data_IF_763210109493
#
_entry.id   IF_763210109493
#
_cell.length_a   1.000
_cell.length_b   1.000
_cell.length_c   1.000
_cell.angle_alpha   90.00
_cell.angle_beta   90.00
_cell.angle_gamma   90.00
#
_symmetry.space_group_name_H-M   'P 1'
#
loop_
_entity.id
_entity.type
_entity.pdbx_description
1 polymer ?
#
# COMPACT_ATOMS: atom_id res chain seq x y z
N UNK A 1 5.66 14.55 -4.29
CA UNK A 1 4.34 15.85 -4.10
C UNK A 1 4.05 15.98 -5.31
N UNK A 2 5.19 16.61 -6.31
CA UNK A 2 4.83 17.60 -7.86
C UNK A 2 3.61 16.57 -8.24
N UNK A 3 3.66 15.34 -8.87
CA UNK A 3 2.98 14.13 -9.49
C UNK A 3 1.52 14.04 -8.97
N UNK A 4 1.93 13.99 -7.39
CA UNK A 4 0.41 13.96 -7.29
C UNK A 4 -0.22 15.62 -7.00
N UNK A 5 0.26 16.21 -7.22
CA UNK A 5 -0.46 17.80 -6.87
C UNK A 5 -1.16 17.85 -8.32
N UNK A 6 -0.21 17.74 -9.67
CA UNK A 6 -0.41 17.87 -10.94
C UNK A 6 -1.40 16.61 -11.76
N UNK A 7 -1.68 15.73 -11.39
CA UNK A 7 -2.54 14.52 -11.19
C UNK A 7 -4.35 15.23 -10.67
N UNK A 8 -4.36 15.61 -9.40
CA UNK A 8 -5.27 16.03 -8.86
C UNK A 8 -6.11 17.29 -9.52
N UNK A 9 -5.01 18.20 -10.32
CA UNK A 9 -5.37 19.23 -10.67
C UNK A 9 -5.73 18.62 -11.94
N UNK A 10 -5.12 17.92 -13.23
CA UNK A 10 -5.97 17.15 -14.34
C UNK A 10 -6.79 16.70 -14.24
N UNK A 11 -6.92 15.73 -12.91
CA UNK A 11 -8.95 15.13 -12.72
C UNK A 11 -9.51 15.35 -12.61
N UNK A 12 -9.40 16.91 -12.04
CA UNK A 12 -10.93 17.92 -11.70
C UNK A 12 -11.21 18.25 -12.91
N UNK A 13 -10.04 18.29 -14.04
CA UNK A 13 -10.71 19.32 -15.52
C UNK A 13 -11.00 17.86 -15.88
N UNK A 14 -10.10 17.15 -16.43
CA UNK A 14 -10.86 15.92 -17.74
C UNK A 14 -11.13 14.57 -16.73
N UNK A 15 -11.37 14.94 -15.22
CA UNK A 15 -12.16 12.98 -14.99
C UNK A 15 -10.93 12.23 -14.42
N UNK A 16 -11.43 11.55 -13.43
CA UNK A 16 -10.94 10.59 -12.54
C UNK A 16 -9.30 9.45 -13.36
N UNK A 17 -10.03 9.07 -14.68
CA UNK A 17 -9.47 8.35 -15.47
C UNK A 17 -7.96 8.81 -16.49
N UNK A 18 -6.97 8.71 -15.97
CA UNK A 18 -6.15 9.49 -16.73
C UNK A 18 -5.88 8.85 -18.12
N UNK A 19 -6.06 7.47 -18.41
CA UNK A 19 -5.84 7.01 -19.39
C UNK A 19 -6.94 7.37 -20.75
N UNK A 20 -7.94 8.00 -20.52
CA UNK A 20 -8.62 8.14 -21.32
C UNK A 20 -8.23 9.67 -21.56
N UNK A 21 -7.37 10.74 -20.54
CA UNK A 21 -6.80 12.20 -20.91
C UNK A 21 -6.51 12.33 -21.98
N UNK A 22 -6.45 13.50 -22.49
CA UNK A 22 -5.41 13.88 -23.91
C UNK A 22 -4.03 13.36 -23.76
N UNK A 23 -3.25 13.10 -24.50
CA UNK A 23 -2.59 12.44 -24.71
C UNK A 23 -0.66 12.87 -24.45
N UNK A 24 -1.00 14.33 -23.94
CA UNK A 24 0.16 15.12 -23.48
C UNK A 24 0.05 15.08 -22.44
N UNK A 25 -1.24 14.82 -21.58
CA UNK A 25 -1.27 14.46 -19.91
C UNK A 25 -1.30 13.09 -19.46
N UNK A 26 -1.41 12.17 -20.45
CA UNK A 26 -1.24 10.84 -19.81
C UNK A 26 0.21 10.32 -19.77
N UNK A 27 1.11 10.90 -19.62
CA UNK A 27 2.11 10.64 -19.23
C UNK A 27 2.93 11.65 -18.33
N UNK A 28 3.34 11.73 -17.05
CA UNK A 28 4.02 12.34 -15.71
C UNK A 28 4.92 13.63 -16.22
N UNK A 29 5.58 13.07 -17.13
CA UNK A 29 6.64 13.78 -17.44
C UNK A 29 6.79 14.08 -19.29
N UNK A 30 5.80 14.31 -19.78
CA UNK A 30 5.23 15.29 -20.94
C UNK A 30 5.40 16.26 -21.09
N UNK A 31 6.19 17.25 -21.90
CA UNK A 31 6.81 18.73 -22.33
C UNK A 31 5.37 19.58 -21.74
N UNK A 32 4.42 19.27 -22.50
CA UNK A 32 3.19 19.73 -22.10
C UNK A 32 2.60 20.26 -21.13
N UNK A 33 2.81 19.04 -19.96
CA UNK A 33 2.45 18.97 -18.81
C UNK A 33 3.76 19.67 -17.76
N UNK A 34 4.86 19.84 -17.75
CA UNK A 34 6.07 20.70 -17.62
C UNK A 34 5.71 21.91 -17.85
N UNK A 35 5.55 22.53 -18.57
CA UNK A 35 4.94 23.98 -19.19
C UNK A 35 3.49 24.29 -18.44
N UNK A 36 2.78 23.47 -18.33
CA UNK A 36 1.66 24.08 -18.07
C UNK A 36 1.44 24.96 -17.10
N UNK A 37 2.14 24.83 -15.36
CA UNK A 37 1.91 25.86 -14.71
C UNK A 37 2.29 27.31 -14.64
N UNK A 38 3.61 27.26 -15.45
CA UNK A 38 3.76 28.83 -16.26
C UNK A 38 3.11 29.22 -17.50
N UNK A 39 1.93 28.27 -17.90
CA UNK A 39 1.20 28.84 -19.06
C UNK A 39 -0.16 29.07 -18.67
N UNK A 40 -0.54 28.34 -17.41
CA UNK A 40 -2.56 28.43 -16.82
C UNK A 40 -2.13 28.76 -15.42
N UNK A 41 -2.48 29.92 -14.83
CA UNK A 41 -2.48 30.15 -13.51
C UNK A 41 -3.39 28.82 -12.76
N UNK A 42 -4.73 29.33 -13.39
CA UNK A 42 -5.53 27.95 -13.13
C UNK A 42 -5.19 26.77 -12.39
N UNK A 43 -4.35 26.28 -13.06
CA UNK A 43 -3.81 24.74 -12.97
C UNK A 43 -2.68 24.77 -11.98
N UNK A 44 -1.81 26.28 -12.03
CA UNK A 44 -0.90 25.87 -10.77
C UNK A 44 -1.47 26.24 -9.52
N UNK A 45 -2.51 27.23 -9.28
CA UNK A 45 -3.35 27.32 -8.02
C UNK A 45 -4.31 26.33 -7.62
N UNK A 46 -4.14 25.51 -8.38
CA UNK A 46 -5.07 23.84 -8.03
C UNK A 46 -3.76 23.44 -7.67
N UNK A 47 -2.86 22.61 -8.63
CA UNK A 47 -1.80 22.19 -7.72
C UNK A 47 -1.35 22.81 -6.58
N UNK A 48 -1.06 24.00 -6.12
CA UNK A 48 -0.98 24.59 -4.83
C UNK A 48 -1.85 24.49 -3.62
N UNK A 49 -2.93 24.68 -4.23
CA UNK A 49 -4.02 24.11 -3.33
C UNK A 49 -3.90 22.32 -2.75
N UNK A 50 -3.66 21.46 -3.19
CA UNK A 50 -3.49 20.30 -3.45
C UNK A 50 -1.82 19.87 -2.80
N UNK A 51 -1.21 20.59 -3.13
CA UNK A 51 0.10 20.93 -1.71
C UNK A 51 -0.19 21.62 -0.69
N UNK A 52 -1.20 22.15 -0.89
CA UNK A 52 -1.35 22.86 0.75
C UNK A 52 -2.33 21.86 1.34
N UNK A 53 -3.21 20.75 1.03
CA UNK A 53 -3.70 19.90 1.56
C UNK A 53 -2.94 18.36 2.03
N UNK A 54 -1.91 18.40 1.22
CA UNK A 54 -0.92 17.15 1.78
C UNK A 54 -0.26 18.01 2.84
N UNK A 55 0.22 19.25 3.07
CA UNK A 55 0.94 19.91 3.81
C UNK A 55 0.16 19.86 5.35
N UNK A 56 -1.02 20.34 4.66
CA UNK A 56 -2.33 20.16 6.08
C UNK A 56 -2.46 19.30 6.47
N UNK A 57 -2.78 17.97 6.15
CA UNK A 57 -2.42 16.23 6.17
C UNK A 57 -1.47 16.17 7.54
N UNK A 58 -0.15 16.35 6.53
CA UNK A 58 0.41 16.14 7.22
C UNK A 58 1.14 16.73 9.06
N UNK A 59 0.93 18.06 9.07
CA UNK A 59 0.56 18.78 10.29
C UNK A 59 -0.88 18.24 10.85
N UNK A 60 -1.83 17.46 10.52
CA UNK A 60 -2.67 16.97 11.49
C UNK A 60 -2.13 15.68 12.10
N UNK A 61 -1.60 14.83 11.06
CA UNK A 61 -0.91 13.57 11.47
C UNK A 61 0.06 13.86 12.56
N UNK A 62 1.13 14.52 12.24
CA UNK A 62 2.17 14.78 13.03
C UNK A 62 1.26 15.25 14.56
N UNK A 63 0.75 16.45 14.75
CA UNK A 63 -0.24 16.92 15.90
C UNK A 63 -0.69 15.72 16.57
N UNK A 64 -1.57 14.83 15.81
CA UNK A 64 -2.09 13.71 17.21
C UNK A 64 -1.75 12.75 17.53
N UNK A 65 -0.35 12.41 16.56
CA UNK A 65 0.86 11.37 17.02
C UNK A 65 1.11 11.91 18.40
N UNK A 66 1.67 13.25 18.15
CA UNK A 66 1.90 14.14 19.67
C UNK A 66 1.39 14.32 20.96
N UNK A 67 0.40 14.02 20.66
CA UNK A 67 -1.08 14.47 21.33
C UNK A 67 -1.70 12.82 22.12
N UNK A 68 -1.12 11.69 20.95
CA UNK A 68 -1.60 10.52 21.62
C UNK A 68 -0.79 9.45 22.56
N UNK A 69 -1.43 9.39 23.80
CA UNK A 69 -0.94 8.92 25.10
C UNK A 69 -0.28 7.80 24.36
N UNK A 70 -0.52 7.13 23.44
CA UNK A 70 0.06 5.89 22.98
C UNK A 70 0.55 5.98 21.46
N UNK A 71 1.44 5.74 20.70
CA UNK A 71 1.76 5.78 19.58
C UNK A 71 1.25 5.59 18.53
N UNK A 72 1.11 6.29 17.47
CA UNK A 72 0.23 5.80 16.57
C UNK A 72 0.69 4.84 15.29
N UNK A 73 -0.20 3.61 14.99
CA UNK A 73 0.61 2.93 13.70
C UNK A 73 -0.18 2.73 12.59
N UNK A 74 0.34 3.36 11.39
CA UNK A 74 0.73 3.65 10.33
C UNK A 74 0.04 2.34 8.99
N UNK A 75 -0.49 2.57 8.09
CA UNK A 75 -0.80 1.29 7.57
C UNK A 75 -0.64 1.33 5.91
N UNK A 76 0.34 0.57 5.51
CA UNK A 76 0.53 0.35 4.02
C UNK A 76 -0.26 -0.83 3.44
N UNK A 77 -0.90 -0.44 2.64
CA UNK A 77 -2.05 -0.82 1.42
C UNK A 77 -1.22 -1.18 1.01
N UNK A 78 -2.01 -3.15 0.34
CA UNK A 78 -1.24 -3.55 -0.55
C UNK A 78 -0.90 -3.16 -2.02
N UNK A 79 -1.81 -2.14 -2.48
CA UNK A 79 -1.23 -1.09 -3.74
C UNK A 79 -2.27 -0.19 -3.88
N UNK A 80 -2.66 0.43 -4.92
CA UNK A 80 -3.12 1.58 -5.41
C UNK A 80 -4.32 1.73 -6.31
N UNK A 81 -4.80 2.54 -6.42
CA UNK A 81 -6.05 2.15 -7.57
C UNK A 81 -4.94 2.60 -8.84
N UNK A 82 -5.48 1.52 -9.84
CA UNK A 82 -5.21 1.87 -11.85
C UNK A 82 -5.64 3.16 -12.23
N UNK A 83 -6.67 3.82 -11.40
CA UNK A 83 -6.71 5.58 -11.86
C UNK A 83 -6.58 6.47 -11.10
N UNK A 84 -5.36 5.87 -9.90
CA UNK A 84 -5.08 7.06 -8.99
C UNK A 84 -3.18 7.79 -9.48
N UNK A 85 -3.25 8.87 -8.79
CA UNK A 85 -1.92 9.50 -8.97
C UNK A 85 -0.65 8.49 -8.65
N UNK A 86 -0.72 7.72 -7.71
CA UNK A 86 0.66 6.75 -8.08
C UNK A 86 0.51 5.95 -9.48
N UNK A 87 -0.55 5.46 -9.69
CA UNK A 87 -0.36 4.32 -10.78
C UNK A 87 -0.02 4.66 -12.26
N UNK A 88 -0.55 6.71 -12.32
CA UNK A 88 -0.34 7.49 -13.19
C UNK A 88 1.38 8.10 -13.26
N UNK A 89 1.85 8.11 -11.99
CA UNK A 89 3.14 8.84 -11.81
C UNK A 89 4.35 7.83 -11.90
N UNK A 90 3.70 6.28 -11.44
CA UNK A 90 4.38 5.03 -11.90
C UNK A 90 4.41 3.85 -13.07
N UNK A 91 3.38 4.97 -13.97
CA UNK A 91 2.64 3.70 -15.45
C UNK A 91 3.83 3.00 -15.57
N UNK A 92 5.14 3.44 -15.94
CA UNK A 92 6.40 2.65 -16.60
C UNK A 92 7.16 1.67 -15.64
N UNK A 93 6.44 1.70 -14.19
CA UNK A 93 7.34 0.67 -13.84
C UNK A 93 5.88 -0.42 -13.10
N UNK A 94 4.67 -0.56 -13.32
CA UNK A 94 3.49 -1.01 -13.05
C UNK A 94 3.18 -2.25 -14.38
N UNK A 95 2.41 -3.18 -13.88
CA UNK A 95 1.95 -4.20 -15.12
C UNK A 95 0.54 -3.70 -14.85
N UNK A 96 0.27 -2.74 -15.57
CA UNK A 96 -1.15 -2.42 -15.93
C UNK A 96 -2.19 -3.11 -16.66
N UNK A 97 -2.17 -4.43 -17.10
CA UNK A 97 -2.75 -5.01 -17.15
C UNK A 97 -2.81 -6.31 -16.79
N UNK A 98 -2.60 -6.14 -15.41
CA UNK A 98 -2.69 -7.28 -14.12
C UNK A 98 -2.96 -6.31 -13.24
N UNK A 99 -3.89 -7.46 -12.19
CA UNK A 99 -4.38 -7.24 -11.02
C UNK A 99 -3.78 -7.76 -10.14
N UNK A 100 -3.67 -7.30 -9.05
CA UNK A 100 -3.38 -8.07 -7.35
C UNK A 100 -4.50 -8.75 -7.04
N UNK A 101 -4.15 -9.95 -6.65
CA UNK A 101 -5.46 -10.45 -5.54
C UNK A 101 -5.33 -12.11 -4.99
N UNK A 102 -5.91 -13.29 -4.87
CA UNK A 102 -6.16 -14.56 -3.95
C UNK A 102 -6.33 -15.40 -4.95
N UNK A 103 -5.78 -16.67 -5.27
CA UNK A 103 -6.28 -17.35 -6.00
C UNK A 103 -7.85 -17.97 -4.57
N UNK A 104 -8.31 -19.02 -5.56
CA UNK A 104 -9.60 -19.66 -4.79
C UNK A 104 -8.78 -20.57 -3.72
N UNK A 105 -9.32 -20.60 -2.43
CA UNK A 105 -8.81 -21.37 -1.14
C UNK A 105 -9.96 -22.02 -0.49
N UNK A 106 -10.12 -22.56 0.91
CA UNK A 106 -11.11 -22.93 1.49
C UNK A 106 -11.81 -22.44 2.01
N UNK A 107 -11.26 -20.73 2.55
CA UNK A 107 -12.13 -19.52 2.72
C UNK A 107 -13.31 -18.71 1.74
N UNK A 108 -12.86 -18.74 0.47
CA UNK A 108 -13.39 -18.33 -0.80
C UNK A 108 -12.87 -19.04 -1.82
N UNK A 109 -13.81 -19.59 -1.95
CA UNK A 109 -13.96 -20.71 -3.11
C UNK A 109 -13.68 -19.88 -4.92
N UNK A 110 -14.14 -18.81 -4.60
CA UNK A 110 -13.87 -17.94 -6.02
C UNK A 110 -12.72 -17.20 -6.18
N UNK A 111 -11.83 -17.32 -5.22
CA UNK A 111 -10.52 -16.15 -4.93
C UNK A 111 -11.08 -14.88 -4.81
N UNK A 112 -10.26 -14.12 -4.89
CA UNK A 112 -9.88 -12.27 -5.00
C UNK A 112 -9.86 -12.08 -6.05
N UNK A 113 -10.13 -10.69 -6.28
CA UNK A 113 -9.64 -9.79 -7.24
C UNK A 113 -9.64 -8.33 -6.66
N UNK A 114 -8.51 -7.74 -6.31
CA UNK A 114 -8.52 -6.55 -5.95
C UNK A 114 -8.29 -5.20 -6.80
N UNK A 115 -7.97 -5.33 -7.92
CA UNK A 115 -8.31 -4.15 -8.80
C UNK A 115 -6.95 -3.22 -9.32
N UNK A 116 -5.80 -4.03 -8.18
CA UNK A 116 -5.14 -3.07 -8.18
C UNK A 116 -3.71 -3.32 -9.40
N UNK A 117 -3.33 -2.76 -9.95
CA UNK A 117 -1.80 -2.51 -10.35
C UNK A 117 -0.65 -2.94 -9.87
N UNK A 118 0.06 -4.35 -9.82
CA UNK A 118 1.46 -4.79 -9.23
C UNK A 118 2.71 -3.97 -10.28
N UNK A 119 3.80 -3.88 -9.02
CA UNK A 119 4.80 -3.29 -9.82
C UNK A 119 5.54 -4.41 -10.38
N UNK A 120 6.25 -3.93 -11.61
CA UNK A 120 7.24 -5.03 -12.42
C UNK A 120 8.36 -5.19 -11.80
N UNK A 121 8.81 -6.47 -10.91
CA UNK A 121 9.49 -6.62 -10.18
C UNK A 121 10.96 -6.01 -10.54
N UNK A 122 11.33 -6.45 -12.24
CA UNK A 122 12.59 -6.07 -13.02
C UNK A 122 12.78 -4.14 -12.93
N UNK A 123 11.32 -3.81 -12.95
CA UNK A 123 11.28 -2.48 -13.88
C UNK A 123 11.68 -1.62 -12.25
N UNK A 124 10.93 -2.39 -10.96
CA UNK A 124 11.26 -1.39 -9.74
C UNK A 124 12.85 -1.75 -9.19
N UNK A 125 13.37 -2.55 -9.57
CA UNK A 125 15.02 -2.82 -9.16
C UNK A 125 15.88 -1.57 -10.11
N UNK A 126 15.12 -1.91 -11.16
CA UNK A 126 16.25 -0.85 -12.47
C UNK A 126 16.22 0.63 -11.95
N UNK A 127 15.01 1.47 -10.99
CA UNK A 127 14.53 1.98 -10.64
C UNK A 127 14.70 1.94 -9.28
N UNK A 128 16.33 1.19 -8.86
CA UNK A 128 16.56 1.20 -7.44
C UNK A 128 15.27 1.42 -6.16
N UNK A 129 13.79 0.75 -6.22
CA UNK A 129 13.24 1.15 -5.71
C UNK A 129 12.42 2.01 -4.88
N UNK A 130 12.56 2.93 -5.67
CA UNK A 130 12.73 4.58 -5.14
C UNK A 130 11.20 4.79 -5.19
N UNK A 131 10.22 4.02 -5.71
CA UNK A 131 9.00 4.48 -5.18
C UNK A 131 8.57 3.68 -3.51
N UNK A 132 9.16 2.65 -4.04
CA UNK A 132 8.99 1.59 -2.47
C UNK A 132 9.19 1.89 -1.24
N UNK A 133 10.15 2.56 -1.47
CA UNK A 133 11.30 3.52 -0.64
C UNK A 133 10.41 4.76 0.34
N UNK A 134 9.98 5.28 -1.10
CA UNK A 134 9.11 6.54 -0.92
C UNK A 134 7.76 6.32 -0.28
N UNK A 135 7.04 5.05 -0.27
CA UNK A 135 5.96 4.80 0.35
C UNK A 135 6.11 4.32 1.77
N UNK A 136 6.81 3.31 2.06
CA UNK A 136 7.64 3.02 3.20
C UNK A 136 7.85 4.00 4.00
N UNK A 137 8.86 4.99 3.59
CA UNK A 137 9.25 6.11 4.17
C UNK A 137 7.98 7.52 4.69
N UNK A 138 7.49 7.63 3.81
CA UNK A 138 5.70 8.20 4.32
C UNK A 138 5.04 7.23 5.19
N UNK A 139 4.80 6.62 4.80
CA UNK A 139 4.07 5.27 6.27
C UNK A 139 4.28 5.18 7.23
N UNK A 140 5.76 5.20 7.41
CA UNK A 140 6.61 5.48 8.96
C UNK A 140 6.72 7.03 9.31
N UNK A 141 6.26 8.08 8.61
CA UNK A 141 6.48 9.35 8.77
C UNK A 141 5.59 9.87 10.32
N UNK A 142 6.39 10.29 11.44
CA UNK A 142 5.41 10.39 12.45
C UNK A 142 4.75 9.22 13.41
N UNK A 143 4.57 8.00 12.66
CA UNK A 143 4.33 6.69 13.12
C UNK A 143 5.07 6.33 14.11
N UNK A 144 5.00 5.80 15.51
CA UNK A 144 5.18 4.60 16.31
C UNK A 144 5.55 3.16 15.73
N UNK A 145 4.60 2.72 14.89
CA UNK A 145 4.76 1.60 14.43
C UNK A 145 4.05 1.64 12.44
N UNK A 146 4.07 0.46 11.89
CA UNK A 146 3.94 0.52 10.02
C UNK A 146 2.89 -0.69 10.58
N UNK A 147 1.78 -1.22 9.82
CA UNK A 147 1.28 -2.13 9.63
C UNK A 147 1.51 -2.33 8.12
N UNK A 148 2.11 -3.44 7.23
CA UNK A 148 2.10 -4.04 6.23
C UNK A 148 0.99 -4.93 5.98
N UNK A 149 0.19 -4.40 4.86
CA UNK A 149 -0.73 -5.26 4.41
C UNK A 149 -0.50 -6.51 3.94
N UNK A 150 -1.30 -7.58 4.34
CA UNK A 150 -0.70 -8.38 3.11
C UNK A 150 0.87 -9.12 3.29
N UNK A 151 1.48 -8.90 4.46
CA UNK A 151 3.12 -8.93 4.36
C UNK A 151 3.22 -10.20 3.24
N UNK A 152 2.83 -11.32 3.05
CA UNK A 152 3.10 -12.01 1.61
C UNK A 152 2.99 -11.41 0.52
N UNK A 153 2.77 -10.84 0.13
CA UNK A 153 2.89 -9.54 -0.88
C UNK A 153 4.16 -9.41 -1.15
N UNK A 154 5.10 -9.40 -0.29
CA UNK A 154 6.51 -8.90 -0.39
C UNK A 154 7.05 -9.90 -0.68
N UNK A 155 7.06 -11.10 -0.82
CA UNK A 155 7.56 -12.71 -1.30
C UNK A 155 6.84 -13.11 -2.84
N UNK A 156 5.87 -13.16 -2.87
CA UNK A 156 5.18 -13.22 -4.04
C UNK A 156 3.41 -12.34 -3.74
N UNK A 157 3.18 -12.56 -5.61
CA UNK A 157 1.99 -11.88 -5.34
C UNK A 157 0.91 -12.36 -6.16
N UNK A 158 -0.06 -12.92 -6.17
CA UNK A 158 -1.13 -13.17 -7.15
C UNK A 158 -1.46 -12.40 -7.92
N UNK A 159 -0.86 -12.39 -9.44
CA UNK A 159 -1.53 -11.53 -10.51
C UNK A 159 -2.61 -12.25 -11.05
N UNK A 160 -3.75 -11.56 -11.57
CA UNK A 160 -4.60 -12.11 -12.38
C UNK A 160 -4.81 -10.81 -13.76
N UNK A 161 -4.91 -11.60 -14.99
CA UNK A 161 -4.96 -10.64 -16.09
C UNK A 161 -5.63 -9.80 -15.69
N UNK A 162 -6.12 -8.64 -16.65
CA UNK A 162 -7.08 -7.71 -16.68
C UNK A 162 -7.93 -8.41 -17.34
N UNK A 163 -9.27 -8.05 -16.81
CA UNK A 163 -10.80 -9.02 -17.58
C UNK A 163 -10.80 -10.37 -17.13
N UNK A 164 -9.80 -10.91 -16.63
CA UNK A 164 -9.54 -12.58 -16.29
C UNK A 164 -10.37 -12.64 -15.16
N UNK A 165 -10.51 -13.94 -14.29
CA UNK A 165 -11.12 -14.68 -13.07
C UNK A 165 -9.34 -14.90 -12.39
N UNK A 166 -9.63 -15.14 -10.95
CA UNK A 166 -9.02 -15.32 -10.22
C UNK A 166 -8.42 -16.94 -10.62
N UNK A 167 -9.55 -17.57 -11.13
CA UNK A 167 -8.56 -18.94 -11.88
C UNK A 167 -7.73 -18.68 -13.40
N UNK A 168 -7.37 -17.77 -13.49
CA UNK A 168 -6.54 -17.29 -15.00
C UNK A 168 -5.34 -16.77 -14.35
N UNK A 169 -5.34 -16.55 -12.92
CA UNK A 169 -4.05 -15.92 -12.47
C UNK A 169 -2.67 -16.92 -11.86
N UNK A 170 -1.19 -15.82 -11.54
CA UNK A 170 -0.63 -17.25 -11.41
C UNK A 170 0.12 -16.16 -10.03
N UNK A 171 1.15 -16.97 -9.54
CA UNK A 171 1.84 -16.32 -8.16
C UNK A 171 3.63 -15.64 -9.56
N UNK A 172 3.78 -14.68 -9.23
CA UNK A 172 5.08 -14.02 -9.23
C UNK A 172 5.88 -13.63 -8.18
N UNK A 173 6.97 -14.42 -8.29
CA UNK A 173 7.99 -14.03 -7.25
C UNK A 173 8.31 -12.48 -6.87
N UNK A 174 8.67 -12.04 -5.90
CA UNK A 174 9.67 -10.72 -5.52
C UNK A 174 10.64 -10.95 -5.11
N UNK A 175 11.41 -9.51 -5.59
CA UNK A 175 13.15 -9.51 -4.50
C UNK A 175 12.53 -9.77 -2.71
N UNK A 176 12.23 -10.24 -1.97
CA UNK A 176 11.45 -9.91 -0.56
C UNK A 176 12.85 -9.70 0.21
N UNK A 177 14.19 -10.07 -0.03
CA UNK A 177 14.96 -9.80 0.81
C UNK A 177 15.64 -7.95 0.33
N UNK A 178 15.68 -7.82 -0.63
CA UNK A 178 15.83 -6.16 -0.41
C UNK A 178 14.32 -5.35 -0.22
N UNK A 179 13.15 -5.97 -0.39
CA UNK A 179 12.24 -5.51 -0.32
C UNK A 179 11.99 -5.32 1.32
N UNK A 180 12.26 -6.18 2.56
CA UNK A 180 12.67 -6.65 3.72
C UNK A 180 13.67 -5.70 4.44
N UNK A 181 14.88 -5.61 3.62
CA UNK A 181 16.17 -4.93 4.11
C UNK A 181 15.46 -2.71 3.73
N UNK A 182 14.52 -2.84 2.87
CA UNK A 182 13.67 -1.54 2.84
C UNK A 182 13.19 -0.96 3.97
N UNK A 183 12.38 -1.49 4.01
CA UNK A 183 11.39 -1.76 5.04
C UNK A 183 12.18 -1.52 6.62
N UNK A 184 12.69 -2.80 6.95
CA UNK A 184 13.81 -2.51 7.93
C UNK A 184 14.56 -1.09 8.40
N UNK A 185 15.47 -0.51 7.18
CA UNK A 185 15.89 1.02 7.21
C UNK A 185 15.61 1.49 7.25
N UNK A 186 13.99 2.04 6.54
CA UNK A 186 13.03 3.11 6.81
C UNK A 186 12.83 3.04 7.96
N UNK A 187 12.02 1.91 8.39
CA UNK A 187 11.52 2.04 9.84
C UNK A 187 12.25 2.25 11.01
N UNK A 188 13.48 1.91 10.77
CA UNK A 188 14.52 2.23 11.67
C UNK A 188 14.80 3.82 11.66
N UNK A 189 15.18 4.59 10.89
CA UNK A 189 15.29 5.87 10.50
C UNK A 189 13.80 6.03 11.19
N UNK A 190 13.05 5.83 11.03
CA UNK A 190 11.77 6.79 11.68
C UNK A 190 11.46 6.54 13.09
N UNK A 191 12.09 5.15 13.82
CA UNK A 191 11.88 4.61 15.16
C UNK A 191 10.72 4.10 14.94
N UNK A 192 10.17 3.38 14.19
CA UNK A 192 9.05 2.93 13.97
C UNK A 192 9.17 1.55 14.55
N UNK A 193 8.21 0.31 15.08
CA UNK A 193 8.13 -1.29 14.45
C UNK A 193 7.75 -1.26 13.26
N UNK A 194 7.88 -2.60 13.06
CA UNK A 194 6.91 -2.79 12.15
C UNK A 194 6.07 -4.51 11.79
N UNK A 195 4.62 -4.04 12.04
CA UNK A 195 3.47 -5.54 11.82
C UNK A 195 3.58 -6.08 10.46
N UNK A 196 3.74 -7.05 10.13
CA UNK A 196 2.91 -8.13 9.04
C UNK A 196 1.71 -8.60 9.72
N UNK A 197 0.93 -8.45 8.31
CA UNK A 197 -0.33 -8.63 8.18
C UNK A 197 -0.13 -10.47 7.46
N UNK A 198 0.13 -11.56 8.47
CA UNK A 198 0.36 -12.60 7.80
C UNK A 198 -0.67 -13.23 8.52
N UNK A 199 -2.05 -13.06 7.95
CA UNK A 199 -3.31 -14.24 7.97
C UNK A 199 -3.37 -14.87 7.19
N UNK A 200 -4.45 -16.68 7.05
CA UNK A 200 -4.66 -17.34 6.00
C UNK A 200 -3.28 -18.15 5.92
N UNK A 201 -3.07 -18.53 4.80
CA UNK A 201 -2.24 -19.95 4.55
C UNK A 201 -0.77 -19.28 4.21
N UNK A 202 -0.04 -19.23 5.11
CA UNK A 202 1.56 -18.61 5.30
C UNK A 202 2.43 -19.86 5.04
N UNK A 203 3.74 -19.92 4.53
CA UNK A 203 4.78 -20.57 4.34
C UNK A 203 5.60 -20.47 5.39
N UNK A 204 6.47 -21.60 6.57
CA UNK A 204 7.21 -21.53 7.34
C UNK A 204 8.41 -20.91 6.96
N UNK A 205 8.72 -20.43 5.74
CA UNK A 205 10.15 -19.87 5.79
C UNK A 205 9.42 -18.52 5.42
N UNK A 206 8.07 -17.90 5.31
CA UNK A 206 7.70 -16.45 5.44
C UNK A 206 7.86 -15.62 6.82
N UNK A 207 7.36 -16.81 7.63
CA UNK A 207 7.15 -16.54 9.01
C UNK A 207 8.76 -16.35 9.81
N UNK A 208 9.62 -17.28 9.17
CA UNK A 208 11.23 -17.36 9.69
C UNK A 208 11.92 -16.07 8.85
N UNK A 209 12.14 -15.35 7.80
CA UNK A 209 12.00 -14.23 7.14
C UNK A 209 11.52 -12.93 7.88
N UNK A 210 10.20 -13.13 8.59
CA UNK A 210 9.94 -11.55 9.27
C UNK A 210 10.49 -11.40 10.37
N UNK A 211 10.22 -12.85 11.06
CA UNK A 211 11.26 -13.00 12.62
C UNK A 211 12.81 -12.66 12.29
N UNK A 212 13.58 -13.04 11.62
CA UNK A 212 14.80 -12.54 11.20
C UNK A 212 14.93 -11.52 11.11
N UNK A 213 13.53 -10.43 10.47
CA UNK A 213 13.84 -9.13 9.79
C UNK A 213 13.49 -8.57 10.90
N UNK A 214 12.66 -8.63 12.49
CA UNK A 214 12.15 -8.11 13.48
C UNK A 214 10.57 -7.74 13.00
N UNK A 215 9.84 -8.17 12.37
CA UNK A 215 8.80 -8.00 12.03
C UNK A 215 8.00 -8.94 12.84
N UNK A 216 6.90 -8.26 13.14
CA UNK A 216 6.18 -8.57 14.28
C UNK A 216 4.76 -9.44 13.21
N UNK A 217 4.24 -10.54 13.50
CA UNK A 217 3.14 -11.00 13.19
C UNK A 217 2.01 -10.69 13.32
N UNK A 218 0.81 -11.03 12.94
CA UNK A 218 -0.79 -11.00 13.62
C UNK A 218 -1.36 -12.02 14.10
N UNK A 219 -2.03 -11.74 15.46
CA UNK A 219 -2.82 -12.51 15.69
C UNK A 219 -4.36 -12.04 16.00
N UNK A 220 -5.49 -12.80 15.92
CA UNK A 220 -6.63 -12.18 15.85
C UNK A 220 -7.49 -13.21 16.54
N UNK A 221 -8.14 -12.97 17.65
CA UNK A 221 -8.64 -13.97 18.42
C UNK A 221 -9.97 -14.52 17.74
N UNK A 222 -10.04 -13.97 16.84
CA UNK A 222 -11.72 -14.68 16.26
C UNK A 222 -11.02 -16.21 15.55
N UNK A 223 -10.23 -16.03 14.61
CA UNK A 223 -9.86 -17.38 14.38
C UNK A 223 -8.64 -18.34 15.69
N UNK A 224 -8.35 -17.51 16.37
CA UNK A 224 -7.41 -18.42 17.81
C UNK A 224 -7.86 -18.29 18.79
N UNK A 225 -8.54 -18.65 19.64
CA UNK A 225 -8.73 -18.42 21.12
C UNK A 225 -7.94 -18.67 22.09
N UNK A 226 -6.69 -19.52 21.91
CA UNK A 226 -5.64 -19.73 22.79
C UNK A 226 -4.37 -19.00 23.06
N UNK A 227 -4.84 -17.44 23.30
CA UNK A 227 -4.07 -16.19 23.51
C UNK A 227 -2.91 -16.58 24.73
N UNK A 228 -2.41 -17.37 24.99
CA UNK A 228 -1.88 -17.55 26.33
C UNK A 228 -0.56 -18.30 25.28
N UNK A 229 -1.15 -19.18 24.00
CA UNK A 229 0.08 -19.94 23.43
C UNK A 229 0.50 -18.90 22.17
N UNK A 230 0.08 -17.86 22.04
CA UNK A 230 0.74 -16.54 21.46
C UNK A 230 1.87 -16.53 21.51
N UNK A 231 2.84 -16.57 20.61
CA UNK A 231 4.27 -15.72 20.20
C UNK A 231 4.04 -14.54 20.99
N UNK A 232 5.32 -14.17 21.58
CA UNK A 232 5.37 -12.81 22.09
C UNK A 232 5.40 -11.47 21.54
N UNK A 233 6.17 -11.99 20.00
CA UNK A 233 6.52 -11.29 18.61
C UNK A 233 5.57 -11.40 17.71
N UNK A 234 4.45 -10.79 18.35
CA UNK A 234 3.16 -10.93 17.19
C UNK A 234 2.17 -9.69 17.87
N UNK A 235 1.49 -9.05 17.14
CA UNK A 235 0.03 -8.04 17.10
C UNK A 235 -0.65 -8.71 17.84
N UNK A 236 -1.06 -8.36 18.96
CA UNK A 236 -2.09 -9.51 19.47
C UNK A 236 -3.71 -8.63 19.10
N UNK A 237 -4.44 -9.20 18.28
CA UNK A 237 -5.87 -8.44 18.27
C UNK A 237 -6.80 -9.05 19.08
N UNK A 238 -8.11 -8.72 18.85
CA UNK A 238 -9.38 -9.47 18.80
C UNK A 238 -10.00 -9.59 17.42
N UNK A 239 -10.22 -8.55 16.77
CA UNK A 239 -10.77 -8.62 15.60
C UNK A 239 -10.27 -7.94 14.71
N UNK A 240 -10.01 -7.77 13.18
CA UNK A 240 -9.29 -6.49 12.05
C UNK A 240 -10.96 -5.77 11.38
N UNK A 241 -10.48 -4.84 10.63
CA UNK A 241 -11.57 -4.16 10.08
C UNK A 241 -12.45 -4.99 9.17
N UNK A 242 -11.73 -6.10 8.57
CA UNK A 242 -12.37 -7.01 7.68
C UNK A 242 -13.16 -7.75 8.68
N UNK A 243 -13.43 -7.56 9.82
CA UNK A 243 -14.43 -9.03 10.54
C UNK A 243 -14.95 -7.99 11.73
N UNK A 244 -16.26 -9.00 11.75
CA UNK A 244 -17.40 -8.27 12.85
C UNK A 244 -16.97 -7.71 13.78
N UNK A 245 -17.01 -6.69 14.49
CA UNK A 245 -17.08 -6.06 15.77
C UNK A 245 -17.62 -6.83 17.04
N UNK A 246 -16.73 -7.13 18.15
CA UNK A 246 -17.13 -7.64 19.02
C UNK A 246 -18.95 -7.55 19.51
N UNK A 247 -19.36 -5.99 19.43
CA UNK A 247 -20.34 -5.44 19.66
C UNK A 247 -21.26 -5.85 18.68
N UNK A 248 -20.90 -6.37 17.11
CA UNK A 248 -21.81 -6.82 16.27
C UNK A 248 -22.23 -8.41 16.51
N UNK A 249 -21.03 -8.91 16.72
CA UNK A 249 -20.95 -10.42 17.16
C UNK A 249 -21.90 -10.51 18.49
N UNK A 250 -21.81 -9.89 19.40
CA UNK A 250 -22.34 -9.74 20.91
C UNK A 250 -24.17 -9.12 20.35
N UNK A 251 -24.30 -8.41 19.36
CA UNK A 251 -25.89 -8.49 19.16
C UNK A 251 -26.12 -9.15 18.09
N UNK A 252 -25.38 -10.19 17.55
CA UNK A 252 -25.87 -10.87 16.15
C UNK A 252 -26.10 -9.89 14.66
N UNK A 253 -25.41 -8.49 14.57
CA UNK A 253 -25.72 -7.92 13.53
C UNK A 253 -24.27 -7.92 12.80
#
# INVERSE_FOLDING_TARGET
LQQFCSWNALAERLGPRWTQWPGDFRHPDSAALSQLPAQDAHFATACDFHAWLQWLTTRTLERTAAAAGVGLIGDLAVGCSPDGADAWAHQDLMALSMRLGAPPDPFNAAGQAWGLPPFIPSRLRAAQYRPFIGMVRAACHGMAGLRIDHVMGLFRQFWIPEGGTPADGTYVQLPSAELLAIIRLEATRAGAFVIGEDLGTVEPEVHRALRESGILGTKVWWFDTSAHDWPANNLATVTTHDLPTVVGVWNHT
#
